data_IF_710628472793
#
_entry.id   IF_710628472793
#
_cell.length_a   1.000
_cell.length_b   1.000
_cell.length_c   1.000
_cell.angle_alpha   90.00
_cell.angle_beta   90.00
_cell.angle_gamma   90.00
#
_symmetry.space_group_name_H-M   'P 1'
#
loop_
_entity.id
_entity.type
_entity.pdbx_description
1 polymer ?
#
# COMPACT_ATOMS: atom_id res chain seq x y z
N UNK A 1 41.00 42.69 7.21
CA UNK A 1 40.01 42.23 8.23
C UNK A 1 38.83 42.43 7.44
N UNK A 2 38.25 41.03 6.22
CA UNK A 2 36.82 40.86 6.10
C UNK A 2 36.91 39.51 6.51
N UNK A 3 35.46 39.39 7.07
CA UNK A 3 35.30 38.05 7.41
C UNK A 3 34.76 37.16 6.40
N UNK A 4 35.41 36.34 5.73
CA UNK A 4 34.76 34.89 4.86
C UNK A 4 33.34 34.43 5.61
N UNK A 5 32.84 34.38 4.92
CA UNK A 5 31.00 33.78 4.76
C UNK A 5 30.51 33.57 3.80
N UNK A 6 31.29 32.97 2.57
CA UNK A 6 30.70 32.75 1.14
C UNK A 6 30.71 31.61 0.89
N UNK A 7 31.04 30.64 1.46
CA UNK A 7 30.75 29.25 1.41
C UNK A 7 29.91 27.94 2.08
N UNK A 8 28.54 28.77 1.86
CA UNK A 8 27.31 27.96 2.39
C UNK A 8 27.03 27.26 0.83
N UNK A 9 28.16 25.81 0.61
CA UNK A 9 27.64 24.97 -0.33
C UNK A 9 26.13 24.74 -0.41
N UNK A 10 25.43 24.94 -1.20
CA UNK A 10 24.30 24.27 -2.16
C UNK A 10 24.74 22.46 -1.78
N UNK A 11 23.23 22.01 -0.97
CA UNK A 11 23.26 20.49 -0.87
C UNK A 11 22.83 19.91 -2.27
N UNK A 12 23.64 19.32 -2.58
CA UNK A 12 23.80 18.68 -4.22
C UNK A 12 22.82 17.74 -4.23
N UNK A 13 21.94 17.93 -5.60
CA UNK A 13 20.49 17.56 -5.73
C UNK A 13 20.95 16.06 -5.39
N UNK A 14 20.27 15.22 -4.32
CA UNK A 14 19.87 13.68 -4.07
C UNK A 14 20.20 13.12 -5.27
N UNK A 15 21.11 12.64 -5.42
CA UNK A 15 21.14 11.59 -6.44
C UNK A 15 19.59 10.84 -6.65
N UNK A 16 18.96 10.66 -7.82
CA UNK A 16 17.75 9.68 -8.11
C UNK A 16 17.74 8.41 -7.73
N UNK A 17 17.53 8.03 -6.69
CA UNK A 17 17.90 6.57 -6.31
C UNK A 17 17.07 5.78 -7.35
N UNK A 18 17.61 4.88 -8.00
CA UNK A 18 17.64 3.98 -9.18
C UNK A 18 16.45 3.28 -8.94
N UNK A 19 15.79 3.42 -8.75
CA UNK A 19 14.35 2.18 -7.84
C UNK A 19 14.11 0.94 -8.69
N UNK A 20 15.20 -0.10 -7.98
CA UNK A 20 14.50 -1.05 -8.74
C UNK A 20 13.60 -1.56 -9.24
N UNK A 21 12.91 -2.67 -10.24
CA UNK A 21 11.69 -2.64 -10.90
C UNK A 21 10.54 -2.81 -9.65
N UNK A 22 10.09 -2.52 -8.74
CA UNK A 22 9.09 -2.84 -8.00
C UNK A 22 7.81 -3.35 -8.85
N UNK A 23 7.50 -4.63 -8.60
CA UNK A 23 6.19 -5.34 -9.02
C UNK A 23 5.32 -5.02 -8.05
N UNK A 24 4.32 -4.19 -8.78
CA UNK A 24 2.82 -3.60 -7.97
C UNK A 24 1.83 -4.60 -8.75
N UNK A 25 1.04 -4.71 -8.00
CA UNK A 25 -0.21 -5.17 -8.13
C UNK A 25 -1.29 -4.56 -7.42
N UNK A 26 -2.41 -4.03 -7.64
CA UNK A 26 -3.59 -3.80 -7.15
C UNK A 26 -4.92 -4.40 -7.61
N UNK A 27 -5.39 -4.37 -6.27
CA UNK A 27 -6.58 -4.69 -6.99
C UNK A 27 -7.65 -4.05 -5.84
N UNK A 28 -9.04 -4.03 -6.30
CA UNK A 28 -10.31 -3.50 -5.57
C UNK A 28 -10.74 -3.94 -3.99
N UNK A 29 -10.89 -3.28 -3.35
CA UNK A 29 -11.18 -3.28 -1.78
C UNK A 29 -12.82 -4.25 -1.73
N UNK A 30 -13.61 -3.88 -2.89
CA UNK A 30 -14.89 -4.21 -3.30
C UNK A 30 -14.62 -5.51 -3.35
N UNK A 31 -13.91 -5.96 -3.92
CA UNK A 31 -13.49 -7.56 -4.40
C UNK A 31 -13.04 -8.14 -2.55
N UNK A 32 -11.74 -7.88 -2.35
CA UNK A 32 -11.54 -8.04 -0.99
C UNK A 32 -12.75 -8.44 -0.02
N UNK A 33 -13.16 -7.21 0.43
CA UNK A 33 -14.21 -7.18 1.74
C UNK A 33 -15.34 -6.21 0.65
N UNK A 34 -16.58 -6.14 1.90
CA UNK A 34 -17.72 -5.28 1.87
C UNK A 34 -17.44 -4.39 2.36
N UNK A 35 -18.46 -3.18 2.70
CA UNK A 35 -18.89 -2.19 3.08
C UNK A 35 -18.08 -2.28 4.42
N UNK A 36 -17.75 -1.12 4.63
CA UNK A 36 -16.51 -1.61 6.15
C UNK A 36 -16.25 -2.41 7.28
N UNK A 37 -16.08 -3.47 5.73
CA UNK A 37 -15.14 -4.71 6.30
C UNK A 37 -13.75 -4.49 6.32
N UNK A 38 -13.02 -5.65 7.33
CA UNK A 38 -11.74 -5.59 7.00
C UNK A 38 -11.08 -7.23 7.40
N UNK A 39 -11.84 -7.85 8.12
CA UNK A 39 -11.48 -8.93 9.08
C UNK A 39 -11.24 -9.88 7.88
N UNK A 40 -10.39 -11.13 8.60
CA UNK A 40 -10.23 -12.52 7.50
C UNK A 40 -11.67 -12.83 7.43
N UNK A 41 -12.59 -13.04 8.28
CA UNK A 41 -13.84 -13.55 8.34
C UNK A 41 -14.42 -13.17 6.83
N UNK A 42 -14.33 -11.63 6.61
CA UNK A 42 -14.93 -10.73 5.90
C UNK A 42 -14.41 -11.07 4.28
N UNK A 43 -13.27 -11.68 4.19
CA UNK A 43 -12.66 -11.65 3.40
C UNK A 43 -13.79 -12.57 2.19
N UNK A 44 -13.99 -11.98 0.94
CA UNK A 44 -15.09 -12.76 -0.18
C UNK A 44 -14.31 -13.84 -1.18
N UNK A 45 -14.91 -14.94 -0.87
CA UNK A 45 -14.16 -16.03 -1.88
C UNK A 45 -13.44 -14.93 -2.86
N UNK A 46 -13.86 -14.70 -3.88
CA UNK A 46 -13.45 -13.90 -5.17
C UNK A 46 -12.16 -13.62 -4.53
N UNK A 47 -11.68 -12.60 -3.41
CA UNK A 47 -10.31 -12.05 -3.45
C UNK A 47 -9.60 -13.07 -2.28
N UNK A 48 -10.31 -14.22 -1.49
CA UNK A 48 -9.36 -15.32 -1.59
C UNK A 48 -8.75 -15.55 -2.58
N UNK A 49 -9.63 -16.35 -3.15
CA UNK A 49 -8.98 -17.08 -4.59
C UNK A 49 -8.03 -15.82 -5.35
N UNK A 50 -8.29 -14.61 -5.36
CA UNK A 50 -7.07 -13.95 -6.10
C UNK A 50 -5.84 -13.45 -4.95
N UNK A 51 -6.33 -13.69 -3.85
CA UNK A 51 -4.97 -13.34 -2.96
C UNK A 51 -3.92 -14.64 -3.31
N UNK A 52 -4.66 -15.92 -3.19
CA UNK A 52 -4.15 -17.16 -3.11
C UNK A 52 -2.91 -17.04 -4.33
N UNK A 53 -3.07 -16.75 -5.61
CA UNK A 53 -3.10 -16.51 -7.12
C UNK A 53 -1.55 -15.68 -6.86
N UNK A 54 -1.96 -14.95 -5.81
CA UNK A 54 -0.80 -13.02 -5.75
C UNK A 54 0.31 -14.22 -4.43
N UNK A 55 -0.26 -14.84 -3.43
CA UNK A 55 0.98 -15.35 -2.67
C UNK A 55 1.85 -16.51 -3.20
N UNK A 56 1.05 -17.53 -4.36
CA UNK A 56 1.40 -18.14 -5.01
C UNK A 56 3.06 -17.50 -5.98
N UNK A 57 2.51 -16.37 -6.68
CA UNK A 57 3.31 -15.54 -6.91
C UNK A 57 4.74 -14.79 -6.12
N UNK A 58 4.56 -14.47 -5.11
CA UNK A 58 5.00 -13.80 -4.40
C UNK A 58 6.45 -15.32 -3.74
N UNK A 59 6.00 -16.06 -3.57
CA UNK A 59 6.91 -17.70 -2.97
C UNK A 59 8.66 -17.47 -3.21
N UNK A 60 8.80 -17.42 -5.02
CA UNK A 60 9.93 -16.87 -5.37
C UNK A 60 10.74 -15.50 -4.93
N UNK A 61 9.85 -14.40 -5.11
CA UNK A 61 10.49 -13.21 -4.71
C UNK A 61 10.60 -13.04 -2.94
N UNK A 62 10.27 -13.34 -2.11
CA UNK A 62 10.23 -14.06 -0.80
C UNK A 62 11.28 -14.59 -0.29
N UNK A 63 11.61 -16.13 -1.06
CA UNK A 63 13.03 -16.99 -1.31
C UNK A 63 14.42 -16.39 -1.62
N UNK A 64 13.96 -15.28 -2.91
CA UNK A 64 15.20 -14.59 -3.27
C UNK A 64 15.49 -13.08 -2.20
N UNK A 65 14.75 -13.31 -1.31
CA UNK A 65 15.18 -12.13 -0.11
C UNK A 65 14.10 -10.65 0.00
N UNK A 66 13.34 -10.55 -1.31
CA UNK A 66 12.41 -9.56 -1.13
C UNK A 66 11.11 -9.56 -0.20
N UNK A 67 11.25 -8.30 0.34
CA UNK A 67 10.11 -7.82 1.72
C UNK A 67 8.43 -7.42 0.30
N UNK A 68 7.93 -7.34 1.20
CA UNK A 68 6.54 -7.22 0.56
C UNK A 68 6.24 -6.08 1.18
N UNK A 69 5.06 -5.09 0.99
CA UNK A 69 4.54 -4.39 1.12
C UNK A 69 3.29 -4.15 0.83
N UNK A 70 2.44 -3.99 1.85
CA UNK A 70 1.01 -3.66 1.31
C UNK A 70 0.37 -2.75 2.04
N UNK A 71 0.00 -1.98 1.12
CA UNK A 71 -0.72 -0.70 1.05
C UNK A 71 -2.23 -0.54 1.22
N UNK A 72 -2.80 -0.18 2.07
CA UNK A 72 -4.36 -0.10 2.00
C UNK A 72 -4.70 1.74 1.57
N UNK A 73 -5.70 1.68 1.02
CA UNK A 73 -6.69 2.77 0.43
C UNK A 73 -8.44 3.11 0.23
N UNK A 74 -8.27 3.81 0.96
CA UNK A 74 -9.82 4.39 0.92
C UNK A 74 -10.35 5.20 0.25
N UNK A 75 -11.42 5.59 -0.25
CA UNK A 75 -12.20 7.12 -0.92
C UNK A 75 -11.86 8.24 0.49
N UNK A 76 -11.85 9.37 -0.29
CA UNK A 76 -12.15 10.50 0.62
C UNK A 76 -13.42 10.58 1.76
N UNK A 77 -14.10 9.57 1.55
CA UNK A 77 -15.70 10.18 1.94
C UNK A 77 -15.38 9.95 4.11
N UNK A 78 -15.54 10.50 4.64
CA UNK A 78 -15.81 10.25 6.03
C UNK A 78 -14.11 10.98 7.00
N UNK A 79 -13.82 10.46 8.26
CA UNK A 79 -12.38 11.13 8.65
C UNK A 79 -11.47 10.59 8.09
N UNK A 80 -10.42 11.27 7.99
CA UNK A 80 -9.10 11.09 7.70
C UNK A 80 -8.92 10.08 8.42
N UNK A 81 -8.78 9.93 10.12
CA UNK A 81 -8.49 9.52 11.02
C UNK A 81 -9.42 7.65 10.52
N UNK A 82 -10.38 7.76 10.50
CA UNK A 82 -11.09 6.64 10.73
C UNK A 82 -10.77 5.85 9.24
N UNK A 83 -10.44 6.57 8.20
CA UNK A 83 -10.26 5.73 6.51
C UNK A 83 -8.58 5.32 6.89
N UNK A 84 -7.99 5.90 7.59
CA UNK A 84 -6.64 5.63 8.05
C UNK A 84 -6.53 4.04 9.35
N UNK A 85 -7.25 4.52 10.01
CA UNK A 85 -7.65 3.04 10.50
C UNK A 85 -8.15 1.46 9.81
N UNK A 86 -9.13 2.08 8.68
CA UNK A 86 -9.70 1.33 7.81
C UNK A 86 -9.16 0.56 6.89
N UNK A 87 -8.06 1.50 6.61
CA UNK A 87 -7.20 1.29 5.12
C UNK A 87 -5.90 0.30 6.24
N UNK A 88 -5.58 0.48 6.87
CA UNK A 88 -4.61 -0.38 7.78
C UNK A 88 -4.61 -1.62 8.29
N UNK A 89 -6.31 -1.69 8.61
CA UNK A 89 -7.00 -3.01 9.42
C UNK A 89 -6.98 -3.81 7.69
N UNK A 90 -7.46 -3.44 6.63
CA UNK A 90 -7.14 -4.15 5.57
C UNK A 90 -6.15 -4.58 5.28
N UNK A 91 -5.13 -3.66 5.47
CA UNK A 91 -3.81 -4.41 5.12
C UNK A 91 -3.15 -5.22 5.74
N UNK A 92 -3.52 -4.92 6.83
CA UNK A 92 -3.36 -6.06 8.13
C UNK A 92 -4.10 -7.63 7.58
N UNK A 93 -4.95 -7.75 7.64
CA UNK A 93 -5.59 -8.84 7.56
C UNK A 93 -5.17 -9.40 5.91
N UNK A 94 -4.55 -8.75 4.66
CA UNK A 94 -4.23 -9.48 3.70
C UNK A 94 -2.50 -10.21 4.06
N UNK A 95 -2.20 -8.93 5.03
CA UNK A 95 -0.94 -9.96 5.56
C UNK A 95 -0.83 -11.28 6.22
N UNK A 96 -1.83 -10.82 7.22
CA UNK A 96 -1.90 -12.11 7.90
C UNK A 96 -2.35 -13.46 7.47
N UNK A 97 -3.13 -12.57 5.90
CA UNK A 97 -3.74 -14.27 4.78
C UNK A 97 -2.20 -14.64 4.35
N UNK A 98 -1.55 -13.72 3.90
CA UNK A 98 -0.53 -14.69 3.08
C UNK A 98 0.38 -14.94 4.29
N UNK A 99 0.12 -14.63 5.59
CA UNK A 99 1.47 -15.29 6.02
C UNK A 99 0.80 -17.01 6.57
N UNK A 100 -1.00 -17.00 6.65
CA UNK A 100 -1.44 -18.05 6.80
C UNK A 100 -1.41 -18.99 5.29
N UNK A 101 -0.49 -18.49 4.35
CA UNK A 101 -0.60 -19.18 3.69
C UNK A 101 1.30 -19.47 3.35
N UNK A 102 1.91 -19.25 4.30
CA UNK A 102 3.70 -19.77 4.43
C UNK A 102 4.29 -18.71 4.01
N UNK A 103 4.31 -17.39 3.71
CA UNK A 103 5.13 -16.33 3.76
C UNK A 103 5.44 -15.52 4.60
N UNK A 104 6.87 -15.82 5.61
CA UNK A 104 6.97 -14.74 6.70
C UNK A 104 6.06 -13.25 6.98
N UNK A 105 5.25 -13.58 7.79
CA UNK A 105 5.10 -12.51 8.12
C UNK A 105 6.18 -10.89 8.27
N UNK A 106 7.01 -11.29 9.09
CA UNK A 106 8.20 -10.31 9.20
C UNK A 106 8.71 -10.02 7.94
N UNK A 107 8.48 -10.34 7.21
CA UNK A 107 9.27 -10.29 5.45
C UNK A 107 8.26 -9.53 4.44
N UNK A 108 6.21 -9.28 5.38
CA UNK A 108 5.37 -8.20 4.80
C UNK A 108 5.25 -7.23 5.66
N UNK A 109 5.25 -6.09 5.18
CA UNK A 109 4.82 -4.63 5.90
C UNK A 109 3.44 -4.12 5.57
N UNK A 110 2.61 -4.06 6.58
CA UNK A 110 1.08 -3.66 6.39
C UNK A 110 1.22 -2.39 6.40
N UNK A 111 0.93 -0.98 5.66
CA UNK A 111 0.46 0.16 5.58
C UNK A 111 -0.97 0.51 5.10
N UNK A 112 -1.53 1.50 6.32
CA UNK A 112 -2.70 2.31 5.87
C UNK A 112 -2.43 3.62 5.30
N UNK A 113 -2.73 3.76 4.21
CA UNK A 113 -3.06 5.16 3.40
C UNK A 113 -3.43 6.10 3.65
N UNK A 114 -5.45 5.89 3.94
CA UNK A 114 -6.45 6.33 3.99
C UNK A 114 -6.39 6.65 2.91
N UNK A 115 -6.84 8.12 2.96
CA UNK A 115 -7.18 9.04 1.27
C UNK A 115 -6.39 9.07 0.79
N UNK A 116 -4.95 8.88 0.99
CA UNK A 116 -4.06 9.63 0.59
C UNK A 116 -3.83 8.86 -1.15
N UNK A 117 -2.99 9.77 -2.24
CA UNK A 117 -2.81 9.35 -3.04
C UNK A 117 -3.99 8.85 -4.05
N UNK A 118 -4.88 10.08 -4.20
CA UNK A 118 -6.37 9.83 -4.60
C UNK A 118 -6.18 9.44 -5.95
N UNK A 119 -6.52 8.46 -6.96
CA UNK A 119 -6.84 8.32 -8.24
C UNK A 119 -7.89 8.87 -9.25
N UNK A 120 -9.22 9.50 -8.33
CA UNK A 120 -9.78 9.89 -8.34
C UNK A 120 -10.47 11.45 -8.61
N UNK A 121 -9.36 12.29 -8.94
CA UNK A 121 -9.23 13.78 -9.12
C UNK A 121 -9.94 14.17 -9.45
N UNK A 122 -10.94 13.67 -10.68
CA UNK A 122 -11.75 14.40 -11.29
C UNK A 122 -13.49 14.13 -10.79
N UNK A 123 -13.55 13.01 -9.74
CA UNK A 123 -14.80 12.77 -8.99
C UNK A 123 -15.31 13.75 -8.06
N UNK A 124 -16.88 13.89 -8.41
CA UNK A 124 -17.11 14.95 -7.12
C UNK A 124 -17.45 14.49 -5.61
N UNK A 125 -17.21 15.49 -5.26
CA UNK A 125 -17.49 16.12 -3.44
C UNK A 125 -18.50 15.37 -2.74
N UNK A 126 -18.91 14.39 -1.91
CA UNK A 126 -19.81 14.30 -1.60
C UNK A 126 -20.35 12.91 -1.34
N UNK A 127 -21.45 12.47 -0.91
CA UNK A 127 -22.12 11.18 -0.29
C UNK A 127 -23.23 11.05 -1.39
N UNK A 128 -23.50 11.89 -2.48
CA UNK A 128 -24.20 11.27 -3.77
C UNK A 128 -23.86 10.13 -4.05
N UNK A 129 -24.83 8.93 -4.95
CA UNK A 129 -24.38 7.76 -5.42
C UNK A 129 -23.68 7.54 -6.62
N UNK A 130 -23.64 8.63 -7.23
CA UNK A 130 -22.67 9.22 -8.01
C UNK A 130 -21.42 9.42 -7.87
N UNK A 131 -21.60 10.13 -6.96
CA UNK A 131 -20.12 10.45 -6.42
C UNK A 131 -19.33 9.46 -5.81
N UNK A 132 -20.16 8.29 -4.69
CA UNK A 132 -19.65 7.23 -4.48
C UNK A 132 -19.39 6.25 -4.99
N UNK A 133 -19.70 5.85 -6.51
CA UNK A 133 -19.31 5.05 -7.45
C UNK A 133 -18.43 5.76 -8.12
N UNK A 134 -18.00 7.03 -8.83
CA UNK A 134 -16.74 7.52 -9.45
C UNK A 134 -15.78 7.56 -8.19
N UNK A 135 -15.66 7.44 -6.76
CA UNK A 135 -14.78 7.67 -5.73
C UNK A 135 -14.17 6.12 -5.58
N UNK A 136 -15.24 5.03 -6.16
CA UNK A 136 -14.70 3.56 -5.91
C UNK A 136 -13.13 3.11 -6.19
N UNK A 137 -12.76 3.71 -7.35
CA UNK A 137 -11.41 3.50 -7.88
C UNK A 137 -10.22 3.99 -6.99
N UNK A 138 -10.77 4.80 -5.75
CA UNK A 138 -9.57 5.09 -4.63
C UNK A 138 -10.05 3.78 -3.85
N UNK A 139 -10.52 3.15 -3.24
CA UNK A 139 -10.98 2.24 -2.50
C UNK A 139 -10.24 0.61 -3.04
N UNK A 140 -8.83 0.93 -2.59
CA UNK A 140 -7.69 -0.31 -2.90
C UNK A 140 -6.86 -0.82 -2.24
N UNK A 141 -6.51 -2.03 -2.64
CA UNK A 141 -5.14 -2.35 -1.64
C UNK A 141 -4.58 -2.58 -2.90
N UNK A 142 -2.75 -2.36 -2.55
CA UNK A 142 -1.88 -2.20 -3.19
C UNK A 142 -0.53 -3.31 -2.78
N UNK A 143 -0.16 -4.23 -3.27
CA UNK A 143 0.65 -5.17 -3.08
C UNK A 143 1.98 -5.08 -4.15
N UNK A 144 3.14 -4.67 -3.32
CA UNK A 144 4.73 -4.47 -4.15
C UNK A 144 5.40 -5.44 -3.27
N UNK A 145 6.50 -5.98 -3.98
CA UNK A 145 7.23 -6.57 -4.29
C UNK A 145 9.37 -5.43 -3.70
N UNK A 146 9.08 -5.34 -2.91
CA UNK A 146 10.24 -4.47 -2.75
C UNK A 146 11.89 -5.02 -2.22
N UNK A 147 12.78 -4.69 -3.35
CA UNK A 147 13.90 -5.76 -3.28
C UNK A 147 14.58 -4.99 -1.76
N UNK A 148 15.35 -5.94 -0.99
CA UNK A 148 16.37 -5.49 0.16
C UNK A 148 17.64 -4.93 -0.59
N UNK A 149 17.71 -3.55 -0.75
CA UNK A 149 18.56 -3.11 -0.99
C UNK A 149 19.14 -3.38 0.52
N UNK A 150 20.45 -3.54 0.67
CA UNK A 150 20.88 -2.93 1.83
C UNK A 150 21.79 -2.29 2.22
N UNK A 151 20.83 -1.56 3.32
CA UNK A 151 20.94 -0.47 3.52
C UNK A 151 22.39 -0.75 4.20
N UNK A 152 23.32 0.17 4.04
CA UNK A 152 24.66 0.28 4.23
C UNK A 152 25.04 0.68 5.64
N UNK A 153 25.47 -0.17 6.81
CA UNK A 153 25.51 0.40 8.19
C UNK A 153 26.26 1.59 8.07
N UNK A 154 25.56 2.73 8.91
CA UNK A 154 26.25 3.75 9.33
C UNK A 154 27.41 3.74 10.31
#
# INVERSE_FOLDING_TARGET
MEPECEKYVNPTPVAAATSAPVKRITLDASLLFGFNQFALSDLRPEGRAKLDSIAASLGDNVAHGERIKVAGYTDRIGSQAYNQQLSLHRAQTVRDYFASRGIDAHRIDAVGMGSANPVSSECPDGRSTAAVQCLAVDRRVTIETVPVVASQPH
#
